data_IF_762576643029
#
_entry.id   IF_762576643029
#
_cell.length_a   1.000
_cell.length_b   1.000
_cell.length_c   1.000
_cell.angle_alpha   90.00
_cell.angle_beta   90.00
_cell.angle_gamma   90.00
#
_symmetry.space_group_name_H-M   'P 1'
#
loop_
_entity.id
_entity.type
_entity.pdbx_description
1 polymer ?
#
# COMPACT_ATOMS: atom_id res chain seq x y z
N UNK A 1 6.43 -0.42 5.73
CA UNK A 1 5.86 0.34 4.59
C UNK A 1 4.77 -0.25 3.70
N UNK A 2 5.62 -0.71 3.06
CA UNK A 2 4.51 -1.14 2.27
C UNK A 2 3.56 -2.84 2.21
N UNK A 3 3.88 -3.41 3.48
CA UNK A 3 2.50 -4.21 4.13
C UNK A 3 1.65 -3.49 4.88
N UNK A 4 1.94 -2.33 4.85
CA UNK A 4 1.24 -1.41 6.07
C UNK A 4 0.22 -0.63 4.90
N UNK A 5 0.56 -0.34 3.95
CA UNK A 5 -0.20 0.33 2.78
C UNK A 5 -1.34 -0.03 2.77
N UNK A 6 -1.79 -1.20 2.79
CA UNK A 6 -3.22 -2.25 2.14
C UNK A 6 -4.06 -2.07 3.46
N UNK A 7 -3.24 -1.96 4.92
CA UNK A 7 -3.98 -1.92 6.01
C UNK A 7 -5.76 -0.60 5.97
N UNK A 8 -5.91 0.11 5.41
CA UNK A 8 -6.54 1.08 5.35
C UNK A 8 -7.21 1.79 3.85
N UNK A 9 -7.89 2.21 3.83
CA UNK A 9 -8.59 2.71 2.94
C UNK A 9 -7.71 3.82 2.22
N UNK A 10 -7.07 4.78 3.19
CA UNK A 10 -5.93 5.19 2.41
C UNK A 10 -4.28 5.26 3.15
N UNK A 11 -3.31 4.99 2.30
CA UNK A 11 -2.18 4.28 2.30
C UNK A 11 -1.40 4.22 1.11
N UNK A 12 -2.31 2.96 0.30
CA UNK A 12 -1.81 2.58 -0.92
C UNK A 12 -2.60 2.64 -1.68
N UNK A 13 -2.72 2.48 -3.17
CA UNK A 13 -3.43 1.96 -4.73
C UNK A 13 -4.25 1.42 -3.85
N UNK A 14 -3.66 -0.05 -3.85
CA UNK A 14 -4.98 -1.34 -4.17
C UNK A 14 -5.84 -1.36 -3.23
N UNK A 15 -6.34 -0.52 -2.02
CA UNK A 15 -7.51 -0.53 -1.26
C UNK A 15 -8.79 0.49 -1.78
N UNK A 16 -8.17 1.45 -2.66
CA UNK A 16 -8.72 2.82 -3.57
C UNK A 16 -9.30 1.96 -4.70
N UNK A 17 -8.33 1.09 -5.29
CA UNK A 17 -8.94 -0.13 -6.74
C UNK A 17 -10.34 -0.44 -5.95
N UNK A 18 -10.32 -1.52 -4.56
CA UNK A 18 -10.92 -2.01 -4.01
C UNK A 18 -11.86 -1.46 -3.68
N UNK A 19 -11.94 -0.01 -3.72
CA UNK A 19 -13.40 0.63 -3.21
C UNK A 19 -13.94 0.63 -4.74
N UNK A 20 -13.06 1.30 -5.63
CA UNK A 20 -13.46 2.19 -7.08
C UNK A 20 -14.02 0.70 -7.69
N UNK A 21 -13.96 -0.58 -7.05
CA UNK A 21 -14.52 -1.77 -8.03
C UNK A 21 -15.58 -2.36 -7.24
N UNK A 22 -15.86 -2.85 -5.81
CA UNK A 22 -16.57 -3.37 -4.88
C UNK A 22 -16.89 -2.58 -4.43
N UNK A 23 -16.93 -1.00 -4.33
CA UNK A 23 -17.42 0.21 -2.69
C UNK A 23 -16.90 -0.39 -1.72
N UNK A 24 -16.09 -0.83 -1.55
CA UNK A 24 -15.81 -0.72 -0.12
C UNK A 24 -15.03 0.47 0.84
N UNK A 25 -15.67 0.76 1.97
CA UNK A 25 -15.62 1.87 2.59
C UNK A 25 -14.36 2.13 3.87
N UNK A 26 -13.66 2.89 4.30
CA UNK A 26 -12.86 3.43 5.15
C UNK A 26 -13.08 2.32 6.49
N UNK A 27 -15.00 2.30 6.73
CA UNK A 27 -15.01 1.58 7.65
C UNK A 27 -14.75 -0.03 8.00
N UNK A 28 -14.94 -0.50 6.51
CA UNK A 28 -14.91 -2.01 6.11
C UNK A 28 -13.34 -2.11 6.00
N UNK A 29 -12.51 -1.63 6.26
CA UNK A 29 -11.25 -2.08 6.45
C UNK A 29 -10.56 -2.16 7.76
N UNK A 30 -11.36 -1.96 8.91
CA UNK A 30 -11.49 -2.11 10.21
C UNK A 30 -12.31 -2.87 10.26
N UNK A 31 -13.51 -3.16 10.63
CA UNK A 31 -14.68 -4.02 11.03
C UNK A 31 -15.56 -4.05 9.51
N UNK A 32 -15.84 -5.16 8.94
CA UNK A 32 -16.50 -5.49 7.47
C UNK A 32 -17.80 -6.99 8.32
N UNK A 33 -19.03 -6.89 7.59
CA UNK A 33 -19.96 -7.50 8.35
C UNK A 33 -19.75 -8.47 9.61
N UNK A 34 -19.63 -8.09 10.61
CA UNK A 34 -19.26 -8.39 11.78
C UNK A 34 -17.58 -9.08 12.34
N UNK A 35 -17.00 -8.68 11.39
CA UNK A 35 -15.62 -9.15 11.38
C UNK A 35 -14.26 -8.49 11.07
N UNK A 36 -13.52 -8.65 11.86
CA UNK A 36 -12.74 -7.94 11.98
C UNK A 36 -11.61 -7.97 9.61
N UNK A 37 -11.50 -6.85 9.16
CA UNK A 37 -10.43 -6.99 8.15
C UNK A 37 -9.32 -6.48 8.26
N UNK A 38 -8.86 -5.94 7.07
CA UNK A 38 -7.54 -5.65 6.66
C UNK A 38 -6.77 -4.91 7.86
N UNK A 39 -7.62 -3.83 8.72
CA UNK A 39 -6.25 -3.19 10.01
C UNK A 39 -5.89 -4.12 10.69
N UNK A 40 -6.78 -4.59 11.13
CA UNK A 40 -6.59 -5.61 12.58
C UNK A 40 -5.72 -6.99 12.07
N UNK A 41 -5.78 -7.57 10.86
CA UNK A 41 -5.24 -8.82 10.36
C UNK A 41 -4.15 -8.55 9.77
N UNK A 42 -3.66 -7.24 9.35
CA UNK A 42 -2.35 -6.61 8.48
C UNK A 42 -1.49 -6.51 9.53
N UNK A 43 -2.09 -5.69 11.03
CA UNK A 43 -1.26 -5.10 12.25
C UNK A 43 -0.84 -6.16 13.00
N UNK A 44 -1.65 -7.91 12.90
CA UNK A 44 -1.38 -8.98 13.58
C UNK A 44 -0.06 -9.58 12.97
N UNK A 45 -0.52 -9.69 11.27
CA UNK A 45 0.76 -9.83 10.68
C UNK A 45 1.68 -9.15 10.82
N UNK A 46 2.10 -7.85 10.75
CA UNK A 46 3.86 -6.87 10.76
C UNK A 46 3.97 -7.42 12.09
N UNK A 47 3.06 -7.32 13.00
CA UNK A 47 3.23 -7.93 14.95
C UNK A 47 3.78 -8.92 14.65
N UNK A 48 3.85 -9.99 13.76
CA UNK A 48 4.58 -11.40 13.25
C UNK A 48 5.56 -11.46 13.17
N UNK A 49 5.68 -10.57 11.77
CA UNK A 49 7.10 -10.71 11.31
C UNK A 49 8.03 -9.69 11.84
N UNK A 50 7.62 -8.87 13.17
CA UNK A 50 8.68 -7.63 13.61
C UNK A 50 9.02 -8.41 14.69
N UNK A 51 8.43 -9.75 15.34
CA UNK A 51 8.32 -10.34 16.34
C UNK A 51 9.98 -11.14 15.89
N UNK A 52 9.31 -11.75 14.56
CA UNK A 52 10.35 -12.67 14.08
C UNK A 52 11.69 -12.29 13.79
N UNK A 53 11.87 -11.17 12.93
CA UNK A 53 12.81 -10.26 12.74
C UNK A 53 13.77 -9.82 14.31
N UNK A 54 12.93 -9.22 15.13
CA UNK A 54 13.81 -9.30 16.38
C UNK A 54 14.64 -10.22 17.14
N UNK A 55 13.65 -11.57 16.84
CA UNK A 55 14.08 -12.68 17.22
C UNK A 55 15.36 -13.10 16.85
N UNK A 56 15.30 -12.69 15.35
CA UNK A 56 16.50 -13.69 14.53
C UNK A 56 17.74 -12.28 15.02
N UNK A 57 17.47 -11.24 15.14
CA UNK A 57 18.86 -10.10 15.27
C UNK A 57 18.95 -10.62 16.45
N UNK A 58 18.68 -10.83 17.48
CA UNK A 58 18.34 -11.07 18.97
C UNK A 58 19.55 -12.63 19.20
N UNK A 59 19.32 -13.55 18.28
CA UNK A 59 19.78 -14.52 17.79
C UNK A 59 21.19 -14.13 17.40
N UNK A 60 21.73 -13.56 16.47
CA UNK A 60 22.60 -13.02 15.61
C UNK A 60 23.26 -12.28 16.50
N UNK A 61 23.04 -11.28 17.59
CA UNK A 61 23.98 -10.87 18.72
C UNK A 61 24.70 -11.93 19.62
N UNK A 62 25.00 -13.18 19.13
CA UNK A 62 26.17 -13.46 19.48
C UNK A 62 27.45 -13.07 18.82
N UNK A 63 27.26 -12.46 17.69
CA UNK A 63 28.30 -11.86 17.11
C UNK A 63 28.00 -10.37 16.78
N UNK A 64 28.96 -9.74 17.52
CA UNK A 64 28.82 -8.23 17.26
C UNK A 64 29.01 -7.99 15.96
N UNK A 65 28.10 -7.87 15.35
CA UNK A 65 28.09 -6.71 14.16
C UNK A 65 28.15 -4.81 14.63
N UNK A 66 28.56 -4.64 14.60
CA UNK A 66 28.83 -2.97 15.12
C UNK A 66 27.86 -2.57 14.51
N UNK A 67 26.75 -2.29 15.33
CA UNK A 67 25.77 -1.38 15.55
C UNK A 67 26.97 -0.19 14.54
N UNK A 68 26.60 0.07 13.80
CA UNK A 68 27.12 1.53 13.73
C UNK A 68 26.44 2.58 14.79
N UNK A 69 27.14 2.86 15.64
CA UNK A 69 26.41 3.69 16.66
C UNK A 69 26.01 4.72 15.90
N UNK A 70 24.45 4.41 16.05
CA UNK A 70 23.81 5.97 15.64
C UNK A 70 24.64 6.73 15.59
N UNK A 71 25.25 7.71 14.98
CA UNK A 71 25.00 8.78 14.99
C UNK A 71 23.33 9.26 15.43
N UNK A 72 23.22 9.31 16.72
CA UNK A 72 22.05 9.63 17.28
C UNK A 72 21.67 10.68 16.32
N UNK A 73 20.30 10.09 15.74
CA UNK A 73 19.26 11.28 15.38
C UNK A 73 19.30 12.39 17.07
N UNK A 74 20.37 12.60 17.30
CA UNK A 74 20.36 13.58 18.50
C UNK A 74 19.21 14.58 18.00
N UNK A 75 18.46 15.29 18.59
CA UNK A 75 18.21 16.49 18.98
C UNK A 75 19.19 17.27 19.37
N UNK A 76 20.36 17.10 19.27
CA UNK A 76 21.53 17.78 19.29
C UNK A 76 21.80 18.80 18.22
N UNK A 77 21.84 20.24 18.73
CA UNK A 77 22.12 21.28 17.68
C UNK A 77 23.30 21.19 16.60
N UNK A 78 22.74 21.92 15.38
CA UNK A 78 24.23 21.78 14.92
C UNK A 78 25.14 22.38 14.68
N UNK A 79 26.13 21.49 15.24
CA UNK A 79 27.80 22.04 15.60
C UNK A 79 28.32 21.95 14.06
N UNK A 80 28.37 23.02 13.22
CA UNK A 80 29.19 23.27 12.19
C UNK A 80 29.53 22.18 10.94
N UNK A 81 29.02 22.37 9.88
CA UNK A 81 29.21 21.61 9.01
C UNK A 81 29.39 20.75 8.01
N UNK A 82 27.57 20.24 8.55
CA UNK A 82 27.16 19.09 7.76
C UNK A 82 26.41 19.73 6.92
N UNK A 83 26.18 19.19 5.37
CA UNK A 83 24.87 20.08 4.42
C UNK A 83 24.27 19.98 5.14
N UNK A 84 23.33 21.66 5.15
CA UNK A 84 21.10 21.25 6.06
C UNK A 84 20.95 20.63 5.11
N UNK A 85 20.24 19.70 5.69
CA UNK A 85 19.34 18.06 5.35
C UNK A 85 17.96 19.71 5.67
N UNK A 86 16.82 19.13 4.79
CA UNK A 86 16.19 20.30 4.43
C UNK A 86 15.28 20.84 5.64
N UNK A 87 15.91 22.27 6.19
CA UNK A 87 15.54 22.75 7.53
C UNK A 87 14.04 23.05 7.42
N UNK A 88 13.05 22.94 8.04
CA UNK A 88 11.84 23.08 7.57
C UNK A 88 11.42 24.26 7.95
N UNK A 89 11.46 25.29 6.68
CA UNK A 89 11.53 27.11 6.57
C UNK A 89 10.71 27.71 7.51
N UNK A 90 9.79 27.23 7.62
CA UNK A 90 8.87 28.04 9.04
C UNK A 90 7.82 27.01 9.58
N UNK A 91 7.91 27.43 10.79
CA UNK A 91 7.00 26.30 11.80
C UNK A 91 5.30 26.39 11.01
N UNK A 92 4.86 27.48 10.99
CA UNK A 92 3.66 28.23 10.75
C UNK A 92 3.49 27.54 9.05
N UNK A 93 4.39 27.41 8.22
CA UNK A 93 4.21 26.81 7.07
C UNK A 93 4.37 24.80 7.22
N UNK A 94 4.55 24.26 7.92
CA UNK A 94 4.48 22.75 8.08
C UNK A 94 3.57 22.63 9.03
N UNK A 95 3.03 24.03 10.07
CA UNK A 95 1.77 23.05 10.80
C UNK A 95 0.98 23.54 9.95
N UNK A 96 0.46 24.22 9.01
CA UNK A 96 -0.83 24.46 8.02
C UNK A 96 -0.28 23.15 7.29
N UNK A 97 0.35 23.01 6.16
CA UNK A 97 0.53 22.01 5.39
C UNK A 97 0.09 20.32 6.35
N UNK A 98 0.62 20.37 7.48
CA UNK A 98 0.19 18.74 8.49
C UNK A 98 -1.07 19.34 8.58
N UNK A 99 -1.19 20.48 8.73
CA UNK A 99 -3.20 19.96 9.57
C UNK A 99 -4.13 20.15 8.03
N UNK A 100 -3.73 20.73 7.22
CA UNK A 100 -4.56 20.93 5.63
C UNK A 100 -4.23 19.24 4.97
N UNK A 101 -3.48 18.74 5.35
CA UNK A 101 -3.20 17.54 5.03
C UNK A 101 -4.47 16.38 5.55
N UNK A 102 -4.19 16.33 7.14
CA UNK A 102 -4.74 15.59 8.35
C UNK A 102 -6.64 16.10 8.17
N UNK A 103 -6.55 17.07 7.64
CA UNK A 103 -8.14 17.34 7.52
C UNK A 103 -8.58 16.41 6.02
N UNK A 104 -7.79 16.73 4.95
CA UNK A 104 -7.85 15.79 3.75
C UNK A 104 -8.21 14.43 4.37
N UNK A 105 -7.35 13.87 4.92
CA UNK A 105 -7.41 12.52 5.26
C UNK A 105 -8.70 12.11 6.10
N UNK A 106 -9.10 12.80 7.14
CA UNK A 106 -10.42 13.16 7.37
C UNK A 106 -11.47 12.79 6.88
N UNK A 107 -11.12 13.86 5.47
CA UNK A 107 -12.14 14.08 4.95
C UNK A 107 -12.26 12.81 3.90
N UNK A 108 -11.62 12.06 3.71
CA UNK A 108 -11.40 10.93 2.84
C UNK A 108 -11.91 10.09 3.32
N UNK A 109 -11.27 9.34 4.92
CA UNK A 109 -12.39 8.94 5.79
C UNK A 109 -13.67 8.96 5.59
N UNK A 110 -13.78 9.93 6.35
CA UNK A 110 -15.82 10.51 6.35
C UNK A 110 -16.19 10.77 5.00
N UNK A 111 -15.52 10.64 3.95
CA UNK A 111 -16.48 10.92 2.77
C UNK A 111 -18.22 9.89 2.80
N UNK A 112 -18.42 8.92 3.43
CA UNK A 112 -19.89 8.57 3.75
C UNK A 112 -21.16 9.73 4.15
N UNK A 113 -20.33 10.64 4.99
CA UNK A 113 -20.74 12.04 5.38
C UNK A 113 -21.22 13.21 4.46
N UNK A 114 -19.98 13.16 3.24
CA UNK A 114 -19.54 13.84 2.41
C UNK A 114 -20.34 13.49 0.94
N UNK A 115 -20.66 12.14 1.00
CA UNK A 115 -21.20 11.18 -0.27
C UNK A 115 -20.63 12.09 -1.79
N UNK A 116 -19.21 12.19 -1.48
CA UNK A 116 -18.29 12.50 -2.74
C UNK A 116 -17.32 11.63 -3.49
N UNK A 117 -16.94 11.39 -4.52
CA UNK A 117 -15.50 10.27 -4.78
C UNK A 117 -14.14 11.04 -3.89
N UNK A 118 -13.68 9.95 -3.69
CA UNK A 118 -12.19 9.55 -3.23
C UNK A 118 -11.55 10.71 -3.72
N UNK A 119 -11.39 10.89 -5.21
CA UNK A 119 -10.39 11.44 -6.04
C UNK A 119 -10.85 12.79 -5.76
N UNK A 120 -12.10 13.43 -5.69
CA UNK A 120 -12.74 14.84 -5.60
C UNK A 120 -12.20 15.68 -4.04
N UNK A 121 -12.49 14.73 -3.03
CA UNK A 121 -11.80 15.39 -1.71
C UNK A 121 -10.58 15.38 -1.89
N UNK A 122 -10.00 14.73 -2.23
CA UNK A 122 -8.38 14.79 -2.11
C UNK A 122 -7.81 16.30 -2.90
N UNK A 123 -8.30 16.15 -4.58
CA UNK A 123 -7.92 17.03 -5.57
C UNK A 123 -8.83 18.36 -4.38
N UNK A 124 -10.17 18.56 -4.03
CA UNK A 124 -10.47 20.02 -3.53
C UNK A 124 -9.70 20.04 -1.86
N UNK A 125 -9.19 19.23 -1.10
CA UNK A 125 -7.75 19.34 -0.07
C UNK A 125 -6.86 19.91 -1.01
N UNK A 126 -6.12 19.70 -2.14
CA UNK A 126 -5.16 19.85 -2.19
C UNK A 126 -5.34 21.24 -3.17
N UNK A 127 -6.48 21.75 -3.43
CA UNK A 127 -6.55 22.83 -4.45
C UNK A 127 -6.45 24.03 -2.93
N UNK A 128 -7.70 23.67 -2.13
CA UNK A 128 -7.72 23.98 -0.77
C UNK A 128 -6.55 24.46 -0.20
N UNK A 129 -5.96 23.85 -0.07
CA UNK A 129 -3.85 23.58 0.61
C UNK A 129 -3.45 24.89 -0.12
N UNK A 130 -3.49 24.65 -1.66
CA UNK A 130 -2.50 25.59 -2.21
C UNK A 130 -3.30 27.04 -2.23
N UNK A 131 -4.29 27.37 -2.26
CA UNK A 131 -5.23 28.77 -1.88
C UNK A 131 -4.68 29.27 -1.07
N UNK A 132 -4.73 27.92 0.21
CA UNK A 132 -4.57 29.03 1.47
C UNK A 132 -3.05 29.59 1.68
N UNK A 133 -1.65 28.55 0.77
CA UNK A 133 -0.64 29.06 0.89
C UNK A 133 -0.24 29.89 0.07
N UNK A 134 -1.11 30.11 -1.22
CA UNK A 134 -1.05 31.20 -1.76
C UNK A 134 -1.35 32.95 -0.92
N UNK A 135 -2.78 32.51 -0.78
CA UNK A 135 -3.05 34.12 0.23
C UNK A 135 -2.57 34.01 1.18
N UNK A 136 -1.62 33.60 2.16
CA UNK A 136 -0.58 33.77 2.81
C UNK A 136 0.54 33.58 2.89
N UNK A 137 1.25 33.62 1.89
CA UNK A 137 2.35 33.73 0.80
C UNK A 137 3.32 34.38 1.74
N UNK A 138 3.02 35.66 1.95
CA UNK A 138 3.83 37.07 2.63
C UNK A 138 4.68 36.32 4.19
N UNK A 139 3.34 35.87 5.15
CA UNK A 139 3.72 35.24 5.87
C UNK A 139 4.61 33.54 6.09
N UNK A 140 3.82 32.31 5.71
CA UNK A 140 4.41 31.11 5.07
C UNK A 140 5.59 31.07 4.54
N UNK A 141 6.19 32.33 3.67
CA UNK A 141 7.10 32.18 2.83
C UNK A 141 6.96 30.41 1.63
N UNK A 142 5.93 29.85 1.14
CA UNK A 142 5.69 28.53 0.67
C UNK A 142 6.95 28.26 -0.81
N UNK A 143 7.24 27.04 -1.53
CA UNK A 143 7.99 27.22 -2.58
C UNK A 143 6.70 27.40 -3.68
N UNK A 144 7.06 28.08 -4.41
CA UNK A 144 6.45 28.41 -6.11
C UNK A 144 5.91 27.12 -6.10
N UNK A 145 4.43 27.39 -6.68
CA UNK A 145 3.27 26.42 -7.28
C UNK A 145 4.58 25.43 -8.70
N UNK A 146 5.27 25.87 -8.93
CA UNK A 146 5.92 25.52 -10.08
C UNK A 146 6.84 24.31 -9.88
N UNK A 147 7.50 24.51 -8.51
CA UNK A 147 8.25 23.86 -7.97
C UNK A 147 7.63 22.81 -7.56
N UNK A 148 6.36 22.80 -6.75
CA UNK A 148 5.61 21.82 -5.87
C UNK A 148 4.98 20.86 -7.25
N UNK A 149 4.54 21.61 -8.29
CA UNK A 149 4.12 20.99 -10.14
C UNK A 149 5.77 19.90 -10.27
N UNK A 150 6.46 20.21 -10.31
CA UNK A 150 8.01 19.49 -10.66
C UNK A 150 8.65 18.28 -10.03
N UNK A 151 7.72 18.31 -8.32
CA UNK A 151 8.15 17.18 -7.73
C UNK A 151 7.02 16.27 -7.80
N UNK A 152 6.11 16.54 -8.64
CA UNK A 152 5.02 15.18 -8.75
C UNK A 152 5.83 14.42 -10.14
N UNK A 153 5.40 13.39 -9.25
CA UNK A 153 5.63 12.17 -10.60
C UNK A 153 4.69 12.23 -11.93
N UNK A 154 5.01 12.87 -12.55
CA UNK A 154 3.92 12.60 -14.08
C UNK A 154 3.96 11.66 -14.86
N UNK A 155 4.91 10.93 -14.51
CA UNK A 155 5.03 9.65 -15.00
C UNK A 155 3.74 8.87 -14.64
N UNK A 156 3.89 8.44 -13.75
CA UNK A 156 3.15 7.22 -12.65
C UNK A 156 1.75 8.18 -13.04
N UNK A 157 1.44 9.42 -12.42
CA UNK A 157 0.31 10.01 -12.86
C UNK A 157 -0.31 9.43 -14.76
N UNK A 158 0.50 9.65 -15.56
CA UNK A 158 0.02 9.00 -16.67
C UNK A 158 -0.21 7.99 -16.65
N UNK A 159 0.88 6.97 -16.52
CA UNK A 159 0.93 5.52 -16.21
C UNK A 159 -0.50 4.99 -15.90
N UNK A 160 -0.95 5.75 -14.51
CA UNK A 160 -2.57 5.00 -14.40
C UNK A 160 -3.42 5.46 -15.01
N UNK A 161 -3.44 6.57 -15.19
CA UNK A 161 -4.19 7.15 -16.32
C UNK A 161 -4.43 5.90 -17.74
N UNK A 162 -3.22 5.99 -18.13
CA UNK A 162 -3.41 4.81 -19.74
C UNK A 162 -3.74 3.30 -19.15
N UNK A 163 -3.55 3.00 -17.74
CA UNK A 163 -3.84 1.10 -17.37
C UNK A 163 -5.18 1.67 -16.73
N UNK A 164 -5.95 2.47 -16.45
CA UNK A 164 -7.18 2.89 -16.16
C UNK A 164 -7.84 2.38 -17.19
N UNK A 165 -7.53 3.40 -18.23
CA UNK A 165 -7.92 3.60 -19.80
C UNK A 165 -7.69 1.98 -20.67
N UNK A 166 -6.63 1.33 -20.24
CA UNK A 166 -6.32 -0.03 -20.96
C UNK A 166 -7.43 -0.88 -20.06
N UNK A 167 -7.60 -0.91 -19.11
CA UNK A 167 -8.81 -2.60 -18.16
C UNK A 167 -10.02 -1.53 -18.40
N UNK A 168 -10.37 -0.67 -18.59
CA UNK A 168 -11.71 -0.22 -19.28
C UNK A 168 -12.19 -0.49 -20.45
N UNK A 169 -10.96 -0.36 -21.45
CA UNK A 169 -11.32 -0.88 -22.47
C UNK A 169 -11.58 -2.83 -22.58
N UNK A 170 -10.86 -3.14 -21.73
CA UNK A 170 -10.76 -4.81 -21.53
C UNK A 170 -12.01 -4.84 -21.16
N UNK A 171 -12.51 -4.20 -20.73
CA UNK A 171 -13.98 -4.58 -19.50
C UNK A 171 -14.88 -4.36 -20.65
N UNK A 172 -14.79 -3.04 -21.50
CA UNK A 172 -15.86 -2.82 -22.70
C UNK A 172 -16.00 -4.36 -23.46
N UNK A 173 -15.12 -4.48 -24.03
CA UNK A 173 -14.69 -5.71 -24.75
C UNK A 173 -15.01 -6.85 -24.13
N UNK A 174 -15.54 -7.28 -23.00
CA UNK A 174 -16.06 -8.17 -22.40
C UNK A 174 -14.83 -9.38 -21.98
N UNK A 175 -13.59 -8.86 -22.43
CA UNK A 175 -12.44 -9.98 -21.82
C UNK A 175 -12.42 -10.43 -20.36
N UNK A 176 -12.73 -9.23 -19.67
CA UNK A 176 -13.03 -9.66 -18.35
C UNK A 176 -14.13 -10.91 -18.03
N UNK A 177 -15.37 -10.52 -18.15
CA UNK A 177 -16.54 -11.25 -18.20
C UNK A 177 -15.73 -12.58 -18.86
N UNK A 178 -15.30 -12.93 -19.86
CA UNK A 178 -14.74 -14.29 -20.28
C UNK A 178 -14.06 -14.95 -19.67
N UNK A 179 -12.69 -14.13 -19.08
CA UNK A 179 -11.96 -14.54 -17.85
C UNK A 179 -12.96 -15.06 -16.31
N UNK A 180 -13.73 -14.14 -16.23
CA UNK A 180 -14.54 -14.56 -15.01
C UNK A 180 -15.22 -15.83 -15.29
N UNK A 181 -15.52 -15.82 -16.54
CA UNK A 181 -16.51 -17.30 -16.66
C UNK A 181 -15.84 -18.67 -16.52
N UNK A 182 -14.44 -18.32 -17.22
CA UNK A 182 -13.28 -19.34 -17.14
C UNK A 182 -13.00 -20.12 -15.94
N UNK A 183 -12.99 -18.82 -15.35
CA UNK A 183 -12.10 -19.49 -13.71
C UNK A 183 -13.63 -19.55 -12.42
N UNK A 184 -14.60 -19.00 -12.63
CA UNK A 184 -15.83 -19.23 -12.29
C UNK A 184 -16.05 -20.97 -11.36
N UNK A 185 -15.90 -22.07 -12.06
CA UNK A 185 -15.73 -23.39 -11.25
C UNK A 185 -14.51 -23.53 -10.63
N UNK A 186 -13.08 -22.77 -10.38
CA UNK A 186 -12.21 -22.47 -9.61
C UNK A 186 -12.99 -22.12 -8.13
N UNK A 187 -13.61 -21.24 -8.79
CA UNK A 187 -14.17 -20.15 -6.91
C UNK A 187 -15.19 -20.77 -6.55
N UNK A 188 -16.24 -21.39 -7.11
CA UNK A 188 -17.36 -22.27 -6.56
C UNK A 188 -16.74 -22.92 -5.24
N UNK A 189 -16.03 -23.17 -4.45
CA UNK A 189 -15.18 -23.71 -3.59
C UNK A 189 -14.69 -22.75 -2.86
N UNK A 190 -15.70 -21.91 -1.96
CA UNK A 190 -14.77 -20.68 -0.96
C UNK A 190 -12.85 -20.75 -0.38
N UNK A 191 -12.84 -21.96 0.28
CA UNK A 191 -11.60 -22.56 0.56
C UNK A 191 -10.97 -22.48 -0.70
N UNK A 192 -11.09 -23.29 -1.59
CA UNK A 192 -10.22 -23.98 -2.71
C UNK A 192 -9.80 -22.71 -3.78
N UNK A 193 -10.99 -21.95 -4.03
CA UNK A 193 -10.90 -20.14 -4.73
C UNK A 193 -9.87 -19.72 -4.40
N UNK A 194 -10.25 -19.15 -2.91
CA UNK A 194 -9.07 -17.94 -1.88
C UNK A 194 -7.82 -18.64 -2.45
N UNK A 195 -7.37 -20.03 -1.96
CA UNK A 195 -5.91 -20.37 -1.59
C UNK A 195 -5.32 -20.55 -2.80
N UNK A 196 -5.86 -20.89 -4.01
CA UNK A 196 -5.47 -20.76 -5.43
C UNK A 196 -5.32 -19.57 -5.81
N UNK A 197 -6.37 -18.46 -5.98
CA UNK A 197 -6.06 -17.24 -6.17
C UNK A 197 -4.83 -16.69 -5.08
N UNK A 198 -4.95 -16.43 -3.84
CA UNK A 198 -3.62 -16.26 -2.70
C UNK A 198 -2.15 -16.64 -3.26
N UNK A 199 -2.25 -17.77 -3.23
CA UNK A 199 -0.77 -18.47 -3.86
C UNK A 199 -0.37 -18.30 -5.03
N UNK A 200 -1.46 -18.51 -6.80
CA UNK A 200 -1.09 -18.18 -7.84
C UNK A 200 -0.29 -15.97 -7.47
N UNK A 201 -1.49 -15.17 -7.45
CA UNK A 201 -1.09 -14.37 -6.85
C UNK A 201 0.58 -14.22 -6.81
N UNK A 202 0.65 -14.52 -5.61
CA UNK A 202 2.16 -14.25 -4.81
C UNK A 202 3.28 -14.40 -5.46
N UNK A 203 3.46 -15.11 -6.23
CA UNK A 203 5.07 -15.06 -7.46
C UNK A 203 4.71 -14.18 -8.72
N UNK A 204 3.68 -14.14 -8.74
CA UNK A 204 3.53 -13.01 -10.39
C UNK A 204 3.35 -11.76 -10.02
N UNK A 205 2.90 -11.33 -8.89
CA UNK A 205 3.01 -10.29 -8.31
C UNK A 205 4.58 -9.42 -7.90
N UNK A 206 5.44 -10.49 -7.40
CA UNK A 206 6.65 -10.56 -7.22
C UNK A 206 8.08 -10.04 -8.45
N UNK A 207 7.23 -10.12 -9.78
CA UNK A 207 8.30 -9.83 -11.04
C UNK A 207 6.75 -9.05 -11.46
N UNK A 208 5.92 -9.06 -11.66
CA UNK A 208 4.78 -7.61 -12.59
C UNK A 208 4.34 -6.86 -11.41
N UNK A 209 4.18 -5.71 -12.06
CA UNK A 209 3.61 -4.58 -11.62
C UNK A 209 1.95 -5.25 -10.80
N UNK A 210 2.25 -4.76 -9.57
CA UNK A 210 1.21 -5.24 -8.75
C UNK A 210 0.17 -4.78 -8.92
N UNK A 211 -0.19 -3.19 -9.04
CA UNK A 211 -1.61 -2.57 -9.03
C UNK A 211 -2.28 -2.37 -10.08
N UNK A 212 -1.62 -3.12 -11.47
CA UNK A 212 -2.22 -3.86 -12.50
C UNK A 212 -3.02 -4.73 -12.54
N UNK A 213 -1.86 -5.92 -11.72
CA UNK A 213 -2.68 -7.02 -11.82
C UNK A 213 -3.94 -7.19 -10.68
N UNK A 214 -4.08 -6.55 -9.39
CA UNK A 214 -4.83 -6.53 -8.29
C UNK A 214 -6.19 -6.27 -9.22
N UNK A 215 -5.67 -4.32 -10.24
CA UNK A 215 -7.40 -4.23 -10.82
C UNK A 215 -7.89 -4.82 -11.74
N UNK A 216 -6.74 -5.52 -12.23
CA UNK A 216 -7.58 -6.87 -13.59
C UNK A 216 -8.16 -8.01 -12.76
N UNK A 217 -7.59 -8.55 -11.90
CA UNK A 217 -8.44 -9.50 -10.75
C UNK A 217 -9.62 -9.29 -9.82
N UNK A 218 -9.72 -7.60 -9.36
CA UNK A 218 -10.69 -7.36 -8.74
C UNK A 218 -11.73 -7.23 -9.88
N UNK A 219 -11.47 -6.39 -11.30
CA UNK A 219 -12.96 -6.56 -11.99
C UNK A 219 -13.35 -8.03 -12.08
N UNK A 220 -12.15 -8.93 -12.47
CA UNK A 220 -12.51 -10.56 -12.75
C UNK A 220 -13.73 -11.19 -11.39
N UNK A 221 -13.24 -10.72 -10.13
CA UNK A 221 -14.16 -11.03 -9.15
C UNK A 221 -15.65 -10.52 -8.83
N UNK A 222 -15.65 -9.01 -9.54
CA UNK A 222 -16.47 -8.35 -9.54
C UNK A 222 -17.99 -8.83 -9.89
N UNK A 223 -17.50 -9.47 -11.84
CA UNK A 223 -17.97 -9.95 -12.83
C UNK A 223 -18.31 -11.70 -12.39
N UNK A 224 -18.57 -12.57 -11.50
CA UNK A 224 -18.15 -13.54 -10.96
C UNK A 224 -19.90 -13.79 -10.78
N UNK A 225 -20.50 -14.82 -11.02
CA UNK A 225 -21.41 -15.61 -10.93
C UNK A 225 -21.89 -15.27 -9.34
N UNK A 226 -23.24 -14.60 -9.29
CA UNK A 226 -24.12 -13.85 -7.64
C UNK A 226 -23.73 -15.06 -6.57
N UNK A 227 -23.24 -16.33 -7.10
CA UNK A 227 -23.50 -17.91 -6.09
C UNK A 227 -22.42 -17.84 -5.52
N UNK A 228 -21.05 -17.27 -5.82
CA UNK A 228 -19.66 -16.92 -5.01
C UNK A 228 -20.18 -15.32 -4.10
N UNK A 229 -19.42 -15.97 -2.86
CA UNK A 229 -19.00 -14.46 -2.09
C UNK A 229 -17.61 -14.38 -2.37
N UNK A 230 -17.82 -12.92 -2.80
CA UNK A 230 -16.36 -12.17 -3.70
C UNK A 230 -15.43 -11.41 -2.76
N UNK A 231 -15.95 -11.46 -1.43
CA UNK A 231 -15.05 -10.20 0.00
C UNK A 231 -14.02 -11.27 0.06
N UNK A 232 -13.75 -12.77 0.38
CA UNK A 232 -12.43 -13.45 0.74
C UNK A 232 -11.65 -13.54 -0.27
N UNK A 233 -12.19 -13.70 -1.33
CA UNK A 233 -11.43 -13.36 -2.72
C UNK A 233 -11.16 -12.07 -2.92
N UNK A 234 -11.66 -10.83 -3.13
CA UNK A 234 -11.14 -9.50 -2.55
C UNK A 234 -10.21 -9.11 -1.75
N UNK A 235 -10.49 -10.02 -0.35
CA UNK A 235 -9.03 -9.20 0.58
C UNK A 235 -8.33 -10.11 0.48
N UNK A 236 -8.09 -11.73 -0.38
CA UNK A 236 -7.21 -12.31 -0.45
C UNK A 236 -6.14 -11.77 -1.85
N UNK A 237 -6.64 -11.09 -2.51
CA UNK A 237 -6.04 -10.38 -3.94
C UNK A 237 -5.28 -9.39 -3.35
N UNK A 238 -6.02 -8.48 -2.32
CA UNK A 238 -5.43 -7.39 -2.02
C UNK A 238 -4.18 -8.05 -1.36
N UNK A 239 -4.05 -8.89 -0.13
CA UNK A 239 -2.85 -8.89 0.49
C UNK A 239 -2.21 -10.22 -0.15
N UNK A 240 -2.32 -11.05 -1.38
CA UNK A 240 -1.29 -11.23 -1.45
C UNK A 240 -0.71 -10.60 -2.78
N UNK A 241 -1.61 -9.84 -3.31
CA UNK A 241 -0.88 -8.49 -4.30
C UNK A 241 0.60 -8.14 -3.44
N UNK A 242 -0.30 -7.09 -2.93
CA UNK A 242 0.70 -5.79 -2.12
C UNK A 242 1.43 -7.06 -1.28
N UNK A 243 1.44 -8.07 -1.08
CA UNK A 243 2.56 -8.84 0.49
C UNK A 243 3.37 -9.30 -0.69
N UNK A 244 3.07 -9.91 -1.68
CA UNK A 244 3.99 -10.83 -3.17
C UNK A 244 4.56 -9.67 -3.53
N UNK A 245 4.71 -8.61 -3.48
CA UNK A 245 5.23 -7.34 -4.16
C UNK A 245 6.56 -6.72 -3.51
N UNK A 246 6.82 -7.22 -1.95
CA UNK A 246 7.88 -7.51 -1.34
C UNK A 246 8.70 -8.26 -1.69
N UNK A 247 8.80 -8.99 -2.15
CA UNK A 247 9.32 -10.29 -2.67
C UNK A 247 10.95 -9.70 -3.37
N UNK A 248 10.51 -8.95 -4.41
CA UNK A 248 11.86 -8.58 -5.21
C UNK A 248 11.76 -7.09 -5.53
N UNK A 249 13.05 -6.44 -5.78
CA UNK A 249 13.12 -4.98 -5.73
C UNK A 249 11.86 -4.53 -7.11
N UNK A 250 11.44 -5.41 -8.13
CA UNK A 250 10.89 -5.11 -9.15
C UNK A 250 9.58 -5.14 -8.62
N UNK A 251 9.07 -5.73 -7.66
CA UNK A 251 7.40 -6.13 -7.08
C UNK A 251 6.96 -4.82 -6.86
N UNK A 252 8.00 -3.85 -5.72
CA UNK A 252 7.22 -2.68 -5.40
C UNK A 252 8.55 -1.06 -5.25
N UNK A 253 7.76 -0.06 -5.55
CA UNK A 253 8.85 1.16 -5.92
C UNK A 253 9.30 1.37 -4.41
N UNK A 254 8.34 1.23 -3.26
CA UNK A 254 8.84 1.35 -2.16
C UNK A 254 10.25 0.52 -1.91
N UNK A 255 10.35 -0.75 -2.58
CA UNK A 255 11.66 -1.87 -1.70
C UNK A 255 12.63 -0.77 -2.73
N UNK A 256 12.40 -0.93 -3.98
CA UNK A 256 13.71 0.00 -5.13
C UNK A 256 14.14 1.16 -4.27
N UNK A 257 13.63 2.43 -3.97
CA UNK A 257 13.89 3.28 -3.14
C UNK A 257 14.42 3.01 -1.64
N UNK A 258 13.95 2.18 -0.95
CA UNK A 258 14.78 1.31 0.53
C UNK A 258 15.95 0.61 0.28
N UNK A 259 16.29 0.57 -1.32
CA UNK A 259 17.23 -0.76 -1.36
C UNK A 259 18.34 0.87 -2.39
N UNK A 260 17.99 1.82 -2.62
CA UNK A 260 18.46 2.69 -2.88
C UNK A 260 19.44 3.54 -1.99
N UNK A 261 18.49 3.74 -0.93
CA UNK A 261 19.06 4.22 0.25
C UNK A 261 20.17 3.85 1.09
N UNK A 262 19.81 2.00 1.26
CA UNK A 262 20.71 1.65 1.78
C UNK A 262 22.09 1.01 1.19
N UNK A 263 22.08 1.16 -0.26
CA UNK A 263 22.73 0.85 -1.11
C UNK A 263 24.08 2.27 -0.79
N UNK A 264 23.63 3.29 -0.62
CA UNK A 264 24.27 4.83 -0.81
C UNK A 264 24.65 4.82 0.57
N UNK A 265 24.69 4.26 1.75
CA UNK A 265 24.81 4.28 3.18
C UNK A 265 26.40 2.88 3.17
N UNK A 266 25.54 1.41 2.85
CA UNK A 266 26.28 0.80 3.19
C UNK A 266 27.54 0.00 1.97
N UNK A 267 26.71 0.37 0.83
CA UNK A 267 27.54 -0.22 -0.27
C UNK A 267 27.00 -0.80 -1.09
N UNK A 268 26.98 -1.15 -2.35
CA UNK A 268 26.41 -2.35 -3.11
C UNK A 268 25.65 -3.76 -2.32
N UNK A 269 24.26 -3.83 -2.19
CA UNK A 269 23.69 -4.84 -1.81
C UNK A 269 23.78 -5.98 -2.57
N UNK A 270 24.39 -7.13 -2.54
CA UNK A 270 24.10 -8.10 -3.40
C UNK A 270 22.71 -8.82 -3.56
N UNK A 271 21.94 -9.34 -4.86
CA UNK A 271 20.73 -10.01 -4.90
C UNK A 271 20.12 -10.94 -3.90
N UNK A 272 21.39 -12.10 -3.32
CA UNK A 272 21.20 -12.79 -2.36
C UNK A 272 21.18 -12.44 -0.91
N UNK A 273 21.82 -11.49 -0.13
CA UNK A 273 21.45 -10.87 0.79
C UNK A 273 20.02 -9.93 0.98
N UNK A 274 19.78 -9.48 -0.22
CA UNK A 274 18.45 -8.61 -0.44
C UNK A 274 17.40 -9.92 0.29
N UNK A 275 17.11 -11.16 -1.05
CA UNK A 275 16.65 -12.31 -1.05
C UNK A 275 16.29 -12.94 0.90
N UNK A 276 17.51 -12.77 1.11
CA UNK A 276 17.89 -13.75 2.73
C UNK A 276 16.61 -12.75 3.37
N UNK A 277 16.32 -11.69 3.58
CA UNK A 277 15.42 -10.53 4.12
C UNK A 277 13.96 -10.82 3.57
N UNK A 278 13.88 -10.06 2.66
CA UNK A 278 12.53 -10.03 1.76
C UNK A 278 11.97 -11.53 2.13
N UNK A 279 12.70 -12.53 1.40
CA UNK A 279 11.79 -13.92 1.49
C UNK A 279 11.34 -14.46 2.77
N UNK A 280 11.88 -14.42 3.76
CA UNK A 280 10.87 -14.40 5.16
C UNK A 280 10.20 -13.80 5.42
N UNK A 281 10.32 -12.53 5.24
CA UNK A 281 9.38 -11.25 5.30
C UNK A 281 8.19 -11.91 4.68
N UNK A 282 8.54 -12.13 3.06
CA UNK A 282 6.82 -12.40 2.35
C UNK A 282 6.63 -13.64 3.05
N UNK A 283 7.28 -14.62 3.36
CA UNK A 283 6.77 -15.72 3.90
C UNK A 283 6.08 -15.92 4.83
N UNK A 284 6.45 -14.96 5.87
CA UNK A 284 5.92 -14.93 7.14
C UNK A 284 4.50 -14.38 7.56
N UNK A 285 4.79 -12.96 6.34
CA UNK A 285 3.54 -11.99 6.66
C UNK A 285 2.38 -12.73 5.48
N UNK A 286 2.86 -13.33 4.66
CA UNK A 286 1.52 -13.88 3.91
C UNK A 286 1.21 -14.94 4.41
N UNK A 287 1.75 -16.01 5.16
CA UNK A 287 1.32 -17.04 5.83
C UNK A 287 0.44 -16.71 7.23
N UNK A 288 0.54 -15.70 7.72
CA UNK A 288 0.31 -15.44 8.58
C UNK A 288 -1.45 -14.51 8.40
N UNK A 289 -1.31 -14.07 7.71
CA UNK A 289 -2.17 -13.12 6.41
C UNK A 289 -3.44 -14.57 6.31
N UNK A 290 -2.68 -15.33 5.59
CA UNK A 290 -3.90 -16.20 4.73
C UNK A 290 -4.09 -17.27 5.89
N UNK A 291 -3.45 -17.63 6.91
CA UNK A 291 -4.44 -18.08 7.85
C UNK A 291 -5.33 -17.28 8.72
N UNK A 292 -5.64 -15.88 8.96
CA UNK A 292 -5.91 -15.22 8.99
C UNK A 292 -7.64 -15.44 8.22
N UNK A 293 -7.03 -15.05 6.81
CA UNK A 293 -7.92 -14.86 5.79
C UNK A 293 -8.84 -16.14 6.19
N UNK A 294 -8.44 -17.41 5.82
CA UNK A 294 -9.19 -18.19 6.08
C UNK A 294 -9.84 -18.57 7.41
N UNK A 295 -9.18 -18.39 8.15
CA UNK A 295 -10.17 -18.66 9.64
C UNK A 295 -11.02 -17.49 10.20
N UNK A 296 -10.92 -16.21 9.33
CA UNK A 296 -12.32 -15.01 9.67
C UNK A 296 -12.96 -14.88 8.34
N UNK A 297 -12.48 -15.40 7.44
CA UNK A 297 -13.48 -14.76 6.41
C UNK A 297 -13.79 -16.19 5.49
N UNK A 298 -13.24 -17.36 5.37
CA UNK A 298 -13.72 -18.91 4.98
C UNK A 298 -14.52 -19.70 5.61
N UNK A 299 -13.66 -20.15 7.15
CA UNK A 299 -14.37 -20.58 7.67
C UNK A 299 -15.94 -20.42 8.12
N UNK A 300 -16.31 -19.71 8.40
CA UNK A 300 -17.38 -19.29 9.38
C UNK A 300 -18.45 -18.61 8.06
N UNK A 301 -18.14 -19.07 6.69
CA UNK A 301 -19.16 -19.00 5.83
C UNK A 301 -19.08 -20.54 5.19
N UNK A 302 -18.68 -21.37 5.60
CA UNK A 302 -18.80 -22.71 5.23
C UNK A 302 -19.70 -23.82 5.99
#
# INVERSE_FOLDING_TARGET
ANLMGTALLIGDLPPQLLHSVAGAEFPDFIWQFGRPSSFPILTVAFLATLAYFYARSHAFIGHAVPVVSGAAVGLDEPTGTASPGPAIPNKAFAWVVCVGFGLTILGMAGRQLIQHELGFIAAAGAFGLIVVLEVFRKQLNPPDFEKIMTELDWRAVLFYVALFALVGGLEHTHIIGALAHALAPFFDQPFIGVTLLYWVTLPIVAVVEHDAYILTFLYVIRDLPSQVNPWPLYWGLLWAGTLGSNLTVAGAPALYVALNLAEAEAGKISLREFLSYSVPFVAISTGVTYLLLILIWVLPGM
#
